data_IF_549521123703
#
_entry.id   IF_549521123703
#
_cell.length_a   1.000
_cell.length_b   1.000
_cell.length_c   1.000
_cell.angle_alpha   90.00
_cell.angle_beta   90.00
_cell.angle_gamma   90.00
#
_symmetry.space_group_name_H-M   'P 1'
#
loop_
_entity.id
_entity.type
_entity.pdbx_description
1 polymer ?
#
# COMPACT_ATOMS: atom_id res chain seq x y z
N UNK A 1 -8.13 18.42 14.80
CA UNK A 1 -7.98 17.57 15.77
C UNK A 1 -6.82 16.60 15.69
N UNK A 2 -5.87 16.64 16.19
CA UNK A 2 -4.74 15.95 16.04
C UNK A 2 -4.53 15.01 17.15
N UNK A 3 -4.77 13.64 16.93
CA UNK A 3 -4.68 12.49 17.98
C UNK A 3 -3.48 11.65 17.63
N UNK A 4 -2.49 12.05 18.86
CA UNK A 4 -1.46 11.20 18.55
C UNK A 4 -1.74 10.37 19.57
N UNK A 5 -1.78 8.67 18.81
CA UNK A 5 -1.63 7.61 19.31
C UNK A 5 0.03 7.16 19.75
N UNK A 6 0.04 7.14 21.01
CA UNK A 6 1.75 6.10 21.30
C UNK A 6 1.06 4.88 21.76
N UNK A 7 2.26 4.18 20.90
CA UNK A 7 2.17 2.78 21.51
C UNK A 7 3.80 2.43 22.20
N UNK A 8 3.70 1.82 23.14
CA UNK A 8 4.72 1.31 24.19
C UNK A 8 5.49 0.17 23.95
N UNK A 9 6.23 -0.56 23.12
CA UNK A 9 7.22 -1.60 23.16
C UNK A 9 7.05 -2.56 24.33
N UNK A 10 6.44 -3.75 24.37
CA UNK A 10 6.98 -4.69 25.41
C UNK A 10 8.30 -5.14 25.23
N UNK A 11 9.29 -5.64 25.97
CA UNK A 11 10.04 -5.93 25.81
C UNK A 11 10.15 -8.21 25.39
N UNK A 12 10.87 -8.20 25.03
CA UNK A 12 11.18 -10.11 24.59
C UNK A 12 11.83 -10.66 25.96
N UNK A 13 11.74 -12.27 26.46
CA UNK A 13 13.21 -12.83 26.23
C UNK A 13 12.45 -14.39 25.88
N UNK A 14 13.69 -15.32 25.80
CA UNK A 14 15.03 -15.84 25.22
C UNK A 14 14.81 -16.70 24.92
N UNK A 15 15.53 -17.18 23.59
CA UNK A 15 15.68 -18.84 22.84
C UNK A 15 16.46 -19.37 23.55
N UNK A 16 16.52 -20.96 23.76
CA UNK A 16 16.93 -22.32 23.47
C UNK A 16 16.25 -23.46 22.85
N UNK A 17 16.75 -24.61 22.25
CA UNK A 17 18.05 -25.02 21.85
C UNK A 17 18.48 -25.78 21.03
N UNK A 18 19.13 -26.18 20.09
CA UNK A 18 19.38 -26.87 18.94
C UNK A 18 19.48 -28.69 18.96
N UNK A 19 19.12 -29.02 18.01
CA UNK A 19 19.67 -30.19 17.70
C UNK A 19 19.86 -30.45 15.88
N UNK A 20 20.57 -31.46 15.54
CA UNK A 20 20.65 -31.82 14.43
C UNK A 20 21.89 -32.88 14.70
N UNK A 21 22.66 -34.05 13.33
CA UNK A 21 21.66 -34.40 12.53
C UNK A 21 21.61 -35.42 12.72
N UNK A 22 21.25 -36.56 11.70
CA UNK A 22 21.01 -37.80 11.46
C UNK A 22 20.97 -37.84 9.80
N UNK A 23 22.80 -38.46 9.58
CA UNK A 23 22.93 -38.57 8.01
C UNK A 23 22.53 -40.09 7.95
N UNK A 24 21.78 -40.72 6.49
CA UNK A 24 21.72 -41.76 6.06
C UNK A 24 21.92 -41.57 4.29
N UNK A 25 22.96 -42.47 4.10
CA UNK A 25 23.70 -41.84 2.40
C UNK A 25 22.87 -42.70 1.49
N UNK A 26 23.32 -42.76 0.37
CA UNK A 26 23.26 -42.86 -1.10
C UNK A 26 22.83 -44.07 -1.57
N UNK A 27 21.89 -44.30 -2.32
CA UNK A 27 22.14 -44.57 -3.66
C UNK A 27 21.28 -44.78 -4.73
N UNK A 28 21.70 -44.20 -6.22
CA UNK A 28 21.83 -43.96 -7.16
C UNK A 28 19.81 -44.54 -8.12
N UNK A 29 19.74 -43.90 -8.48
CA UNK A 29 19.28 -43.58 -10.15
C UNK A 29 17.60 -44.45 -10.80
N UNK A 30 17.30 -43.57 -11.15
CA UNK A 30 16.74 -43.86 -12.87
C UNK A 30 15.39 -42.54 -13.42
N UNK A 31 15.59 -42.05 -14.27
CA UNK A 31 14.74 -41.04 -15.11
C UNK A 31 13.26 -41.64 -15.52
N UNK A 32 12.79 -40.70 -15.28
CA UNK A 32 11.70 -40.63 -16.22
C UNK A 32 10.17 -39.85 -15.57
N UNK A 33 9.78 -39.24 -16.41
CA UNK A 33 7.97 -38.91 -17.21
C UNK A 33 7.63 -37.98 -15.89
N UNK A 34 7.82 -36.50 -16.76
CA UNK A 34 6.73 -35.46 -16.90
C UNK A 34 5.64 -36.23 -17.25
N UNK A 35 4.30 -35.81 -15.91
CA UNK A 35 3.34 -35.34 -15.68
C UNK A 35 2.91 -33.60 -15.42
N UNK A 36 2.31 -33.59 -16.60
CA UNK A 36 1.87 -31.84 -16.80
C UNK A 36 0.58 -32.40 -15.55
N UNK A 37 1.01 -31.68 -14.21
CA UNK A 37 -0.27 -31.54 -13.23
C UNK A 37 -0.99 -30.12 -13.66
N UNK A 38 -1.95 -29.63 -14.93
CA UNK A 38 -2.84 -28.19 -14.55
C UNK A 38 -3.44 -28.50 -13.46
N UNK A 39 -2.74 -27.21 -13.14
CA UNK A 39 -3.37 -26.52 -11.41
C UNK A 39 -3.91 -25.52 -12.82
N UNK A 40 -5.24 -26.09 -12.16
CA UNK A 40 -6.82 -24.99 -12.79
C UNK A 40 -6.32 -24.07 -11.96
N UNK A 41 -5.89 -22.90 -12.07
CA UNK A 41 -6.13 -21.84 -11.48
C UNK A 41 -7.19 -21.17 -11.72
N UNK A 42 -8.24 -21.28 -11.18
CA UNK A 42 -9.35 -20.28 -11.81
C UNK A 42 -8.84 -18.89 -11.63
N UNK A 43 -8.97 -18.46 -13.07
CA UNK A 43 -8.85 -17.14 -13.67
C UNK A 43 -10.06 -16.80 -13.07
N UNK A 44 -10.15 -15.39 -12.11
CA UNK A 44 -11.40 -14.88 -11.78
C UNK A 44 -11.61 -13.69 -12.43
N UNK A 45 -13.18 -14.57 -13.11
CA UNK A 45 -13.13 -12.81 -13.93
C UNK A 45 -13.20 -11.63 -13.61
N UNK A 46 -13.44 -10.70 -14.35
CA UNK A 46 -12.83 -8.91 -13.80
C UNK A 46 -13.47 -8.60 -12.87
N UNK A 47 -15.31 -9.24 -13.54
CA UNK A 47 -16.14 -8.57 -12.78
C UNK A 47 -16.30 -9.39 -11.74
N UNK A 48 -15.70 -10.07 -11.08
CA UNK A 48 -16.56 -11.44 -9.70
C UNK A 48 -14.96 -10.87 -8.52
N UNK A 49 -13.95 -9.95 -8.98
CA UNK A 49 -12.82 -9.85 -8.24
C UNK A 49 -12.95 -8.69 -6.80
N UNK A 50 -13.35 -8.94 -5.81
CA UNK A 50 -13.69 -7.81 -5.11
C UNK A 50 -12.49 -6.72 -4.44
N UNK A 51 -11.24 -7.10 -5.29
CA UNK A 51 -10.24 -6.04 -4.08
C UNK A 51 -10.56 -5.55 -6.01
N UNK A 52 -10.06 -5.84 -7.22
CA UNK A 52 -10.28 -5.14 -8.15
C UNK A 52 -11.55 -4.28 -8.11
N UNK A 53 -12.84 -4.32 -7.64
CA UNK A 53 -13.75 -3.84 -7.53
C UNK A 53 -14.01 -2.48 -6.79
N UNK A 54 -13.14 -3.03 -5.54
CA UNK A 54 -12.54 -2.16 -4.88
C UNK A 54 -12.01 -0.81 -5.39
N UNK A 55 -10.81 -1.42 -5.75
CA UNK A 55 -9.99 -0.21 -6.51
C UNK A 55 -10.42 0.41 -7.51
N UNK A 56 -11.29 -0.06 -8.38
CA UNK A 56 -11.88 0.14 -9.61
C UNK A 56 -13.06 1.93 -8.89
N UNK A 57 -13.64 0.92 -7.89
CA UNK A 57 -14.13 2.44 -7.44
C UNK A 57 -13.67 3.49 -6.67
N UNK A 58 -12.38 3.21 -6.02
CA UNK A 58 -11.56 3.87 -5.61
C UNK A 58 -11.17 5.02 -6.40
N UNK A 59 -10.92 4.60 -7.47
CA UNK A 59 -10.44 5.24 -8.74
C UNK A 59 -11.64 6.01 -9.26
N UNK A 60 -12.93 5.87 -9.63
CA UNK A 60 -13.95 6.21 -9.80
C UNK A 60 -14.08 7.80 -9.18
N UNK A 61 -13.61 7.76 -7.53
CA UNK A 61 -13.77 8.40 -6.54
C UNK A 61 -12.92 10.28 -7.28
N UNK A 62 -11.63 9.48 -7.24
CA UNK A 62 -10.78 10.28 -7.93
C UNK A 62 -10.75 10.99 -9.63
N UNK A 63 -11.49 9.88 -10.29
CA UNK A 63 -12.28 10.54 -11.87
C UNK A 63 -13.22 11.56 -11.64
N UNK A 64 -14.14 11.53 -10.61
CA UNK A 64 -15.32 12.22 -10.48
C UNK A 64 -14.79 13.67 -9.88
N UNK A 65 -13.91 13.60 -8.80
CA UNK A 65 -13.14 15.18 -7.90
C UNK A 65 -12.41 15.45 -9.21
N UNK A 66 -11.08 14.71 -10.11
CA UNK A 66 -10.73 15.75 -11.24
C UNK A 66 -11.61 16.40 -12.04
N UNK A 67 -12.85 16.13 -12.53
CA UNK A 67 -13.91 16.80 -13.24
C UNK A 67 -14.65 17.49 -12.50
N UNK A 68 -14.66 18.08 -11.17
CA UNK A 68 -15.17 19.05 -10.76
C UNK A 68 -14.80 20.53 -10.88
N UNK A 69 -16.27 21.37 -10.79
CA UNK A 69 -14.94 22.56 -11.19
C UNK A 69 -14.13 23.41 -10.31
N UNK A 70 -14.55 23.33 -8.88
CA UNK A 70 -13.20 23.17 -8.04
C UNK A 70 -12.55 22.17 -7.56
N UNK A 71 -11.71 21.22 -7.79
CA UNK A 71 -10.87 19.85 -7.80
C UNK A 71 -10.20 19.97 -6.09
N UNK A 72 -10.34 19.12 -5.98
CA UNK A 72 -9.34 19.42 -4.80
C UNK A 72 -7.82 19.03 -4.95
N UNK A 73 -7.97 18.07 -6.10
CA UNK A 73 -6.71 17.49 -6.42
C UNK A 73 -7.00 17.13 -8.34
N UNK A 74 -5.80 16.90 -8.93
CA UNK A 74 -6.12 16.60 -10.19
C UNK A 74 -5.31 15.09 -10.59
N UNK A 75 -6.30 13.98 -11.00
CA UNK A 75 -5.52 12.80 -11.16
C UNK A 75 -5.74 12.44 -12.78
N UNK A 76 -4.38 12.45 -13.48
CA UNK A 76 -4.86 12.32 -15.00
C UNK A 76 -4.83 11.15 -15.14
N UNK A 77 -4.68 9.98 -14.38
CA UNK A 77 -4.86 9.04 -14.91
C UNK A 77 -5.59 7.54 -14.33
N UNK A 78 -6.46 8.27 -13.54
CA UNK A 78 -7.59 7.71 -12.71
C UNK A 78 -9.01 7.47 -13.93
N UNK A 79 -9.16 7.99 -15.16
CA UNK A 79 -10.08 8.08 -16.22
C UNK A 79 -9.35 6.30 -16.52
N UNK A 80 -8.28 5.83 -16.80
CA UNK A 80 -7.79 4.75 -17.51
C UNK A 80 -8.42 3.63 -17.06
N UNK A 81 -8.86 3.36 -15.47
CA UNK A 81 -9.64 2.65 -14.69
C UNK A 81 -10.90 2.34 -15.09
N UNK A 82 -11.47 3.40 -14.78
CA UNK A 82 -13.12 3.73 -15.00
C UNK A 82 -13.44 3.22 -16.31
N UNK A 83 -14.91 2.44 -16.25
CA UNK A 83 -15.56 2.12 -17.54
C UNK A 83 -16.98 3.05 -17.42
N UNK A 84 -17.24 2.98 -18.35
CA UNK A 84 -18.75 4.26 -18.65
C UNK A 84 -20.04 3.94 -18.02
N UNK A 85 -20.34 3.02 -16.92
CA UNK A 85 -21.24 2.85 -16.12
C UNK A 85 -21.27 2.70 -14.85
N UNK A 86 -19.71 3.40 -14.19
CA UNK A 86 -19.96 3.26 -12.59
C UNK A 86 -20.74 4.52 -12.04
N UNK A 87 -21.51 3.96 -11.99
CA UNK A 87 -23.10 5.16 -11.41
C UNK A 87 -22.81 4.93 -9.64
N UNK A 88 -21.77 6.01 -8.78
CA UNK A 88 -22.23 5.58 -7.76
C UNK A 88 -22.78 6.47 -7.25
N UNK A 89 -24.26 6.56 -5.85
CA UNK A 89 -25.10 6.82 -5.32
C UNK A 89 -24.07 6.67 -3.60
N UNK A 90 -22.95 7.82 -3.40
CA UNK A 90 -22.26 7.78 -2.45
C UNK A 90 -21.68 9.73 -1.79
N UNK A 91 -22.31 10.24 -2.33
CA UNK A 91 -21.32 11.85 -2.07
C UNK A 91 -20.82 12.14 -0.93
N UNK A 92 -20.91 11.70 0.35
CA UNK A 92 -20.52 11.44 1.51
C UNK A 92 -19.14 10.58 1.48
N UNK A 93 -19.20 9.23 1.16
CA UNK A 93 -17.79 8.33 1.17
C UNK A 93 -17.41 8.78 0.34
N UNK A 94 -17.62 9.34 -1.10
CA UNK A 94 -16.44 10.46 -2.30
C UNK A 94 -16.08 11.53 -2.07
N UNK A 95 -17.04 12.45 -0.82
CA UNK A 95 -15.99 13.78 -0.25
C UNK A 95 -15.04 13.00 0.94
N UNK A 96 -15.30 12.19 2.01
CA UNK A 96 -14.02 11.70 2.28
C UNK A 96 -13.06 11.22 1.97
N UNK A 97 -13.07 10.94 0.68
CA UNK A 97 -11.75 10.15 0.55
C UNK A 97 -11.37 11.17 -0.53
N UNK A 98 -11.53 11.66 -0.94
CA UNK A 98 -11.38 12.94 -1.71
C UNK A 98 -10.18 13.71 -0.88
N UNK A 99 -11.06 14.42 0.41
CA UNK A 99 -10.17 15.00 1.13
C UNK A 99 -8.87 14.07 1.68
N UNK A 100 -8.89 12.60 2.22
CA UNK A 100 -8.15 12.08 2.48
C UNK A 100 -7.00 12.23 1.35
N UNK A 101 -7.15 11.74 -0.08
CA UNK A 101 -6.31 11.63 -1.08
C UNK A 101 -5.41 13.04 -1.00
N UNK A 102 -5.90 14.24 -0.88
CA UNK A 102 -5.40 15.64 -0.86
C UNK A 102 -4.73 15.59 0.55
N UNK A 103 -5.10 15.39 1.30
CA UNK A 103 -4.02 15.32 2.69
C UNK A 103 -2.84 14.53 2.47
N UNK A 104 -3.01 13.75 2.09
CA UNK A 104 -1.74 12.29 1.98
C UNK A 104 -0.87 13.17 1.05
N UNK A 105 -1.56 13.40 -0.20
CA UNK A 105 -0.36 14.11 -1.70
C UNK A 105 0.16 14.81 -0.81
N UNK A 106 -0.26 16.16 -0.14
CA UNK A 106 0.24 17.06 0.49
C UNK A 106 1.36 16.79 1.80
N UNK A 107 1.04 15.55 2.27
CA UNK A 107 1.66 15.80 3.69
C UNK A 107 3.50 15.10 2.94
N UNK A 108 2.67 13.85 1.73
CA UNK A 108 3.32 12.91 1.10
C UNK A 108 4.78 14.23 1.12
N UNK A 109 4.66 15.09 -0.19
CA UNK A 109 5.36 16.11 -0.95
C UNK A 109 6.11 17.43 0.20
N UNK A 110 5.21 17.56 1.37
CA UNK A 110 5.63 18.72 2.60
C UNK A 110 7.14 17.87 2.79
N UNK A 111 6.32 16.57 3.41
CA UNK A 111 7.66 15.51 4.04
C UNK A 111 8.71 15.39 3.50
N UNK A 112 8.60 14.52 2.31
CA UNK A 112 9.74 14.21 1.14
C UNK A 112 10.48 15.34 0.96
N UNK A 113 9.80 16.68 0.66
CA UNK A 113 10.87 17.88 0.40
C UNK A 113 11.75 18.22 1.82
N UNK A 114 11.74 17.90 2.42
CA UNK A 114 12.32 18.11 4.17
C UNK A 114 13.04 16.63 4.02
N UNK A 115 13.18 16.08 3.79
CA UNK A 115 14.18 14.61 3.44
C UNK A 115 15.77 15.11 3.41
N UNK A 116 16.73 14.62 3.89
CA UNK A 116 18.28 14.87 3.03
C UNK A 116 18.08 13.72 1.85
N UNK A 117 19.31 13.42 1.40
CA UNK A 117 19.54 12.11 0.48
C UNK A 117 18.50 11.47 0.10
N UNK A 118 18.45 10.10 -0.34
CA UNK A 118 17.67 9.30 -0.58
C UNK A 118 16.20 8.99 0.40
N UNK A 119 15.11 9.59 -0.26
CA UNK A 119 13.63 9.78 -0.41
C UNK A 119 13.09 8.60 -0.16
N UNK A 120 12.62 7.74 0.70
CA UNK A 120 12.19 6.57 0.82
C UNK A 120 10.63 6.80 1.13
N UNK A 121 9.43 6.42 0.54
CA UNK A 121 8.44 6.38 0.36
C UNK A 121 7.84 5.06 0.59
N UNK A 122 6.59 4.73 0.94
CA UNK A 122 5.95 3.73 0.98
C UNK A 122 4.75 3.96 0.91
N UNK A 123 3.97 3.32 0.32
CA UNK A 123 2.50 3.60 -0.20
C UNK A 123 1.91 1.90 0.22
N UNK A 124 1.02 2.20 1.00
CA UNK A 124 0.13 0.78 1.56
C UNK A 124 -1.30 1.04 0.78
N UNK A 125 -1.39 0.54 -0.87
CA UNK A 125 -2.63 1.01 -1.37
C UNK A 125 -3.72 -0.12 -1.63
N UNK A 126 -4.96 0.15 -2.62
CA UNK A 126 -5.19 -0.87 -3.25
C UNK A 126 -5.03 -1.46 -4.68
N UNK A 127 -3.29 -0.65 -4.81
CA UNK A 127 -2.78 -1.12 -6.00
C UNK A 127 -3.35 -0.80 -7.52
N UNK A 128 -4.13 0.58 -6.96
CA UNK A 128 -4.81 1.63 -8.77
C UNK A 128 -3.91 3.06 -8.14
N UNK A 129 -3.08 3.25 -7.17
CA UNK A 129 -2.54 4.52 -6.78
C UNK A 129 -1.64 5.00 -8.07
N UNK A 130 -1.78 6.08 -7.84
CA UNK A 130 -1.39 7.38 -9.26
C UNK A 130 -0.36 7.97 -9.08
N UNK A 131 -0.22 8.26 -7.83
CA UNK A 131 0.57 9.46 -6.95
C UNK A 131 2.28 9.27 -7.50
N UNK A 132 2.68 7.91 -7.61
CA UNK A 132 4.00 7.88 -8.44
C UNK A 132 4.09 8.36 -9.93
N UNK A 133 3.50 8.76 -11.01
CA UNK A 133 2.89 8.98 -11.81
C UNK A 133 2.70 10.25 -11.75
N UNK A 134 1.85 11.19 -10.63
CA UNK A 134 0.67 12.38 -10.43
C UNK A 134 1.89 13.63 -9.72
N UNK A 135 2.17 13.16 -8.91
CA UNK A 135 3.29 13.83 -8.03
C UNK A 135 4.83 14.12 -8.56
N UNK A 136 4.94 15.50 -8.44
CA UNK A 136 5.72 15.99 -9.09
C UNK A 136 6.95 15.91 -7.09
N UNK A 137 7.48 14.22 -7.89
CA UNK A 137 8.34 13.75 -6.70
C UNK A 137 9.95 14.49 -6.62
N UNK A 138 10.52 14.89 -5.70
CA UNK A 138 11.84 15.64 -5.51
C UNK A 138 12.57 13.97 -5.76
N UNK A 139 13.92 14.56 -7.21
CA UNK A 139 14.99 13.48 -7.25
C UNK A 139 15.22 12.77 -6.39
N UNK A 140 15.95 11.62 -6.64
CA UNK A 140 16.57 10.63 -5.42
C UNK A 140 15.06 9.90 -4.81
N UNK A 141 14.00 9.71 -5.38
CA UNK A 141 12.72 9.18 -4.42
C UNK A 141 12.51 8.08 -5.06
N UNK A 142 12.43 6.69 -4.00
CA UNK A 142 12.49 5.65 -4.38
C UNK A 142 10.78 5.42 -3.23
N UNK A 143 9.68 5.00 -4.16
CA UNK A 143 8.76 4.70 -4.12
C UNK A 143 8.59 3.26 -3.76
N UNK A 144 7.85 2.46 -2.56
CA UNK A 144 7.29 0.88 -2.34
C UNK A 144 5.80 0.72 -3.05
N UNK A 145 5.10 0.56 -3.57
CA UNK A 145 3.75 0.05 -3.65
C UNK A 145 3.21 -1.03 -2.46
N UNK A 146 2.79 -1.53 -1.64
CA UNK A 146 2.46 -2.38 -1.17
C UNK A 146 0.98 -2.87 -1.13
N UNK A 147 0.56 -3.66 -2.13
CA UNK A 147 -0.70 -3.43 -2.55
C UNK A 147 -1.04 -5.00 -3.44
N UNK A 148 -2.05 -5.51 -3.42
CA UNK A 148 -2.56 -6.69 -3.95
C UNK A 148 -1.74 -7.20 -5.55
N UNK A 149 -1.08 -7.91 -5.46
CA UNK A 149 -0.39 -8.08 -7.42
C UNK A 149 -1.11 -8.24 -8.04
N UNK A 150 -2.57 -8.73 -7.99
CA UNK A 150 -3.20 -9.10 -9.43
C UNK A 150 -3.78 -7.28 -9.55
N UNK A 151 -4.36 -6.82 -8.48
CA UNK A 151 -4.48 -5.24 -8.98
C UNK A 151 -3.71 -4.45 -9.48
N UNK A 152 -2.38 -4.04 -8.74
CA UNK A 152 -1.39 -3.68 -9.49
C UNK A 152 -1.17 -4.28 -11.11
N UNK A 153 -1.10 -5.21 -11.00
CA UNK A 153 -0.47 -5.43 -12.84
C UNK A 153 -1.18 -4.81 -13.39
N UNK A 154 -2.67 -5.16 -12.92
CA UNK A 154 -3.66 -4.74 -14.51
C UNK A 154 -3.76 -3.20 -14.54
N UNK A 155 -3.31 -2.43 -12.81
CA UNK A 155 -3.40 -0.92 -13.28
C UNK A 155 -1.89 -0.53 -14.16
N UNK A 156 -0.53 -1.33 -13.83
CA UNK A 156 0.18 -0.83 -14.61
C UNK A 156 0.14 -1.35 -15.95
N UNK A 157 -0.33 -2.24 -16.64
CA UNK A 157 -0.99 -2.36 -17.87
C UNK A 157 -1.66 -1.32 -18.41
N UNK A 158 -2.32 -0.49 -17.77
CA UNK A 158 -3.72 0.33 -18.34
C UNK A 158 -2.54 1.69 -18.05
N UNK A 159 -1.88 1.78 -17.68
CA UNK A 159 -1.13 2.97 -17.01
C UNK A 159 0.01 3.24 -17.97
N UNK A 160 0.60 2.11 -18.37
CA UNK A 160 1.46 1.99 -19.49
C UNK A 160 0.51 2.27 -20.87
N UNK A 161 -0.75 1.78 -20.87
CA UNK A 161 -1.03 2.12 -22.00
C UNK A 161 -1.71 3.55 -22.54
N UNK A 162 -1.89 4.03 -21.38
CA UNK A 162 -1.89 5.82 -21.47
C UNK A 162 -0.84 6.53 -21.43
N UNK A 163 0.47 5.48 -21.55
CA UNK A 163 1.90 6.55 -21.72
C UNK A 163 2.31 7.05 -20.10
N UNK A 164 1.41 6.51 -18.86
CA UNK A 164 1.85 7.48 -17.58
C UNK A 164 3.47 7.18 -17.76
N UNK A 165 4.19 7.97 -16.87
CA UNK A 165 5.69 7.98 -16.80
C UNK A 165 6.07 8.22 -15.35
N UNK A 166 7.06 7.90 -14.71
CA UNK A 166 7.59 8.07 -13.37
C UNK A 166 8.47 9.21 -13.77
N UNK A 167 8.53 10.04 -12.64
CA UNK A 167 9.64 11.19 -12.90
C UNK A 167 11.38 10.54 -13.07
N UNK A 168 12.32 10.96 -14.06
CA UNK A 168 12.97 10.31 -14.90
C UNK A 168 14.43 9.88 -13.64
N UNK A 169 14.02 10.64 -12.31
CA UNK A 169 15.39 10.44 -11.24
C UNK A 169 14.41 9.72 -9.68
N UNK A 170 13.30 9.35 -10.30
CA UNK A 170 12.58 8.55 -9.60
C UNK A 170 12.97 6.94 -9.59
N UNK A 171 12.22 6.19 -9.04
CA UNK A 171 11.98 4.52 -8.75
C UNK A 171 10.81 4.28 -7.76
N UNK A 172 9.98 3.49 -8.92
CA UNK A 172 8.53 2.79 -8.37
C UNK A 172 9.04 1.01 -8.82
N UNK A 173 8.39 0.55 -7.57
CA UNK A 173 8.34 -1.00 -7.31
C UNK A 173 7.59 -1.41 -6.44
N UNK A 174 6.95 -2.01 -6.99
CA UNK A 174 5.81 -3.10 -6.49
C UNK A 174 6.32 -4.02 -5.26
N UNK A 175 5.40 -4.16 -4.46
CA UNK A 175 5.74 -5.36 -3.19
C UNK A 175 4.68 -5.84 -2.73
N UNK A 176 4.34 -7.03 -3.64
CA UNK A 176 3.31 -7.54 -3.42
C UNK A 176 2.73 -8.14 -1.64
N UNK A 177 1.58 -7.02 -1.62
CA UNK A 177 0.97 -7.51 -0.67
C UNK A 177 0.80 -9.05 0.26
N UNK A 178 0.53 -9.89 -0.49
CA UNK A 178 0.60 -11.13 -0.64
C UNK A 178 1.78 -12.05 0.11
N UNK A 179 3.20 -11.12 0.00
CA UNK A 179 4.44 -12.08 0.09
C UNK A 179 4.86 -12.27 1.62
N UNK A 180 5.26 -13.61 1.86
CA UNK A 180 4.88 -14.15 3.03
C UNK A 180 6.00 -13.05 4.17
N UNK A 181 6.75 -12.66 3.51
CA UNK A 181 7.84 -11.38 4.45
C UNK A 181 7.89 -9.95 3.99
N UNK A 182 6.88 -9.35 3.98
CA UNK A 182 6.93 -7.84 3.51
C UNK A 182 8.20 -6.71 4.09
N UNK A 183 9.17 -7.13 5.24
CA UNK A 183 10.06 -6.38 5.03
C UNK A 183 11.38 -7.05 4.81
N UNK A 184 11.83 -8.36 4.67
CA UNK A 184 12.02 -8.78 3.61
C UNK A 184 12.65 -8.58 2.38
N UNK A 185 11.01 -8.51 1.62
CA UNK A 185 10.83 -8.04 0.31
C UNK A 185 10.94 -6.55 0.01
N UNK A 186 11.09 -5.86 0.66
CA UNK A 186 11.63 -4.01 0.42
C UNK A 186 12.68 -3.95 0.94
N UNK A 187 13.81 -4.87 1.98
CA UNK A 187 14.90 -4.76 1.75
C UNK A 187 15.50 -5.32 0.21
N UNK A 188 15.26 -6.36 0.22
CA UNK A 188 15.55 -7.15 -0.92
C UNK A 188 15.22 -5.98 -2.07
N UNK A 189 14.50 -5.05 -2.19
CA UNK A 189 14.06 -4.64 -3.09
C UNK A 189 14.81 -2.83 -3.29
N UNK A 190 15.90 -3.12 -1.94
CA UNK A 190 16.95 -1.59 -1.95
C UNK A 190 15.73 -0.80 -0.34
N UNK A 191 15.30 -1.23 -0.24
CA UNK A 191 14.75 -0.48 1.16
C UNK A 191 16.21 -0.22 2.07
N UNK A 192 16.17 0.54 2.94
CA UNK A 192 17.21 0.72 4.23
C UNK A 192 16.69 1.75 5.26
N UNK A 193 16.36 0.75 5.93
CA UNK A 193 15.98 1.20 7.52
C UNK A 193 17.14 1.94 8.23
N UNK A 194 18.16 1.69 7.87
CA UNK A 194 18.88 3.02 8.48
C UNK A 194 18.74 4.22 7.75
N UNK A 195 17.87 4.49 7.53
CA UNK A 195 17.30 5.78 6.57
C UNK A 195 16.12 6.32 7.25
N UNK A 196 15.60 7.58 7.20
CA UNK A 196 13.97 8.36 7.32
C UNK A 196 13.64 7.32 5.90
N UNK A 197 12.35 7.19 6.31
CA UNK A 197 11.33 6.72 5.81
C UNK A 197 9.83 7.32 5.54
N UNK A 198 8.87 7.49 5.05
CA UNK A 198 7.60 8.00 4.57
C UNK A 198 6.53 6.96 4.71
N UNK A 199 5.75 6.63 5.05
CA UNK A 199 4.87 5.34 5.29
C UNK A 199 3.54 6.19 5.24
N UNK A 200 2.09 5.94 3.82
CA UNK A 200 1.43 6.79 3.97
C UNK A 200 0.23 5.14 3.29
N UNK A 201 -0.91 5.11 3.75
CA UNK A 201 -1.92 4.31 3.98
C UNK A 201 -3.67 4.89 3.04
N UNK A 202 -3.58 4.45 2.43
CA UNK A 202 -4.81 4.79 1.85
C UNK A 202 -5.89 3.50 1.04
N UNK A 203 -6.79 3.18 1.05
CA UNK A 203 -7.60 1.97 0.43
C UNK A 203 -6.91 0.46 0.56
N UNK A 204 -5.70 0.17 1.25
CA UNK A 204 -5.17 -1.08 1.53
C UNK A 204 -6.32 -1.82 1.88
N UNK A 205 -6.43 -3.07 1.39
CA UNK A 205 -7.84 -3.85 1.47
C UNK A 205 -7.05 -4.98 2.73
N UNK A 206 -6.99 -4.14 3.80
CA UNK A 206 -7.28 -5.40 5.37
C UNK A 206 -8.27 -5.13 5.81
N UNK A 207 -8.93 -6.86 5.91
CA UNK A 207 -10.37 -7.19 6.66
C UNK A 207 -10.31 -7.49 7.94
N UNK A 208 -8.93 -7.20 8.76
CA UNK A 208 -8.94 -7.75 10.34
C UNK A 208 -8.11 -6.71 10.99
N UNK A 209 -8.22 -6.88 12.31
CA UNK A 209 -7.65 -5.87 13.19
C UNK A 209 -6.06 -6.69 13.52
N UNK A 210 -5.87 -8.27 13.09
CA UNK A 210 -4.44 -8.68 12.73
C UNK A 210 -3.84 -8.41 11.65
N UNK A 211 -4.46 -8.41 10.40
CA UNK A 211 -3.50 -7.75 9.16
C UNK A 211 -3.65 -6.47 9.35
N UNK A 212 -3.82 -5.68 10.17
CA UNK A 212 -3.44 -4.47 10.49
C UNK A 212 -2.62 -3.72 11.69
N UNK A 213 -2.39 -4.95 12.52
CA UNK A 213 -1.65 -5.02 13.51
C UNK A 213 -0.20 -5.44 12.80
N UNK A 214 -0.33 -6.39 11.96
CA UNK A 214 0.98 -6.84 10.82
C UNK A 214 1.44 -5.63 10.11
N UNK A 215 0.68 -5.00 9.87
CA UNK A 215 1.49 -4.15 8.94
C UNK A 215 1.92 -2.84 9.91
N UNK A 216 1.27 -2.65 10.69
CA UNK A 216 2.06 -1.44 12.17
C UNK A 216 3.50 -2.24 12.94
N UNK A 217 3.19 -3.32 12.85
CA UNK A 217 4.47 -3.95 13.37
C UNK A 217 5.32 -3.93 12.32
N UNK A 218 5.16 -4.51 10.93
CA UNK A 218 5.73 -4.44 9.67
C UNK A 218 6.63 -2.94 9.77
N UNK A 219 5.93 -2.01 9.84
CA UNK A 219 6.34 -0.29 9.75
C UNK A 219 7.24 -0.20 11.03
N UNK A 220 7.06 -0.38 12.23
CA UNK A 220 7.92 -0.51 13.60
C UNK A 220 8.95 -1.03 13.54
N UNK A 221 9.33 -1.75 13.00
CA UNK A 221 10.20 -2.99 12.84
C UNK A 221 11.01 -2.38 11.10
N UNK A 222 11.12 -1.33 10.38
CA UNK A 222 11.27 -1.02 9.79
C UNK A 222 11.71 0.74 9.96
N UNK A 223 11.31 1.32 10.99
CA UNK A 223 10.87 2.77 11.46
C UNK A 223 12.61 3.10 11.87
N UNK A 224 12.95 4.42 11.52
CA UNK A 224 13.73 4.86 12.35
C UNK A 224 13.43 6.22 12.71
N UNK A 225 14.74 7.15 13.77
CA UNK A 225 14.34 8.20 13.93
C UNK A 225 14.09 9.30 12.76
N UNK A 226 12.92 9.62 12.67
CA UNK A 226 12.38 10.96 11.63
C UNK A 226 11.35 9.86 10.52
N UNK A 227 11.43 8.32 10.46
CA UNK A 227 10.19 8.38 9.69
C UNK A 227 8.67 8.44 10.50
N UNK A 228 7.84 8.67 9.42
CA UNK A 228 6.64 9.23 9.20
C UNK A 228 5.20 7.65 8.94
N UNK A 229 4.11 7.83 9.84
CA UNK A 229 3.52 6.75 9.06
C UNK A 229 1.95 7.87 9.23
N UNK A 230 1.68 7.91 8.28
CA UNK A 230 0.13 8.24 8.29
C UNK A 230 -0.87 8.10 7.14
N UNK A 231 -2.05 8.28 7.25
CA UNK A 231 -3.41 8.17 6.62
C UNK A 231 -4.58 8.09 6.54
N UNK A 232 -5.20 7.36 5.43
CA UNK A 232 -6.75 6.87 6.22
C UNK A 232 -6.55 5.47 7.03
N UNK A 233 -7.25 5.61 7.64
CA UNK A 233 -7.79 4.00 8.23
C UNK A 233 -8.86 3.52 7.93
N UNK A 234 -8.69 2.07 8.05
CA UNK A 234 -10.06 1.08 7.38
C UNK A 234 -10.83 1.69 8.17
N UNK A 235 -11.80 2.08 7.33
CA UNK A 235 -13.58 2.23 8.25
C UNK A 235 -14.29 1.11 8.98
N UNK A 236 -13.74 0.08 8.80
CA UNK A 236 -14.06 -0.68 10.09
C UNK A 236 -13.45 -0.43 11.42
N UNK A 237 -12.18 0.13 11.68
CA UNK A 237 -12.06 0.20 12.78
C UNK A 237 -12.41 1.57 13.51
N UNK A 238 -12.60 2.45 12.44
CA UNK A 238 -13.70 3.86 13.32
C UNK A 238 -15.25 3.19 13.74
N UNK A 239 -15.65 2.17 13.41
CA UNK A 239 -17.09 1.52 14.19
C UNK A 239 -17.03 0.60 15.24
N UNK A 240 -15.46 0.26 15.85
CA UNK A 240 -15.40 -0.53 17.17
C UNK A 240 -15.37 0.72 18.36
N UNK A 241 -15.29 1.86 18.27
CA UNK A 241 -15.02 2.80 19.55
C UNK A 241 -16.48 3.83 19.24
N UNK A 242 -17.03 3.44 20.72
CA UNK A 242 -18.36 4.15 21.29
C UNK A 242 -19.37 5.05 19.96
N UNK A 243 -20.56 4.69 20.64
CA UNK A 243 -21.78 4.56 20.62
C UNK A 243 -22.21 5.90 20.20
N UNK A 244 -22.38 6.27 18.76
CA UNK A 244 -23.02 7.43 17.79
C UNK A 244 -22.57 7.38 16.29
N UNK A 245 -23.38 7.18 15.57
CA UNK A 245 -23.54 6.91 14.19
C UNK A 245 -23.19 8.52 13.60
N UNK A 246 -21.70 8.35 13.58
CA UNK A 246 -20.90 9.55 12.89
C UNK A 246 -19.17 8.42 12.46
N UNK A 247 -19.37 8.81 11.09
CA UNK A 247 -17.99 7.84 10.18
C UNK A 247 -16.94 9.34 10.50
N UNK A 248 -16.59 9.11 11.07
CA UNK A 248 -15.18 10.34 11.52
C UNK A 248 -14.42 9.85 10.20
N UNK A 249 -13.78 10.55 9.43
CA UNK A 249 -12.63 10.39 9.24
C UNK A 249 -11.15 10.83 10.25
N UNK A 250 -10.78 9.59 10.32
CA UNK A 250 -10.01 9.49 11.02
C UNK A 250 -8.39 9.91 10.46
N UNK A 251 -8.12 10.83 10.25
CA UNK A 251 -6.87 11.27 10.13
C UNK A 251 -5.88 11.32 10.58
N UNK A 252 -4.82 10.47 10.74
CA UNK A 252 -3.64 10.42 11.86
C UNK A 252 -2.33 10.38 11.54
N UNK A 253 -1.53 10.85 12.26
CA UNK A 253 0.09 11.32 11.96
C UNK A 253 0.54 10.74 13.08
N UNK A 254 1.61 9.38 12.71
CA UNK A 254 1.85 8.56 14.03
C UNK A 254 3.56 9.20 13.65
N UNK A 255 4.08 9.84 14.12
CA UNK A 255 5.73 10.30 14.74
C UNK A 255 5.70 8.87 15.07
N UNK A 256 6.98 7.97 14.39
CA UNK A 256 7.32 6.69 14.50
C UNK A 256 8.50 7.44 15.73
N UNK A 257 8.27 7.51 16.81
CA UNK A 257 9.30 7.26 18.00
C UNK A 257 9.94 6.46 18.26
N UNK A 258 11.39 6.22 17.89
CA UNK A 258 11.59 5.05 18.85
C UNK A 258 12.39 5.35 19.58
#
# INVERSE_FOLDING_TARGET
MQCALKFACSAAPPSSASIAPLLFSNTHNKKKKLRNGCSIRAELSDDNDPLLQAAINSASLRFHETHRQDPLFIDPYAGCFVSTHTQMDMETKAKQYCIATKFIDDKLLSTVNHMDGLKQVVLLSDGMDTRPYRLNWPSSTIMFDISPLRVFQKAAEKLDGVGAKIPQRCLFLHVPLETPNIQETLVTKGFNGTRPSVWAIQGLPLMTLVSFEEILLTVSGMAMKGCLFFGELPAWLAETGIGNKVCYVIFFIAVLVL
#
